data_IF_459446595678
#
_entry.id   IF_459446595678
#
_cell.length_a   1.000
_cell.length_b   1.000
_cell.length_c   1.000
_cell.angle_alpha   90.00
_cell.angle_beta   90.00
_cell.angle_gamma   90.00
#
_symmetry.space_group_name_H-M   'P 1'
#
loop_
_entity.id
_entity.type
_entity.pdbx_description
1 polymer ?
#
# COMPACT_ATOMS: atom_id res chain seq x y z
N UNK A 1 -2.90 20.42 -3.44
CA UNK A 1 -2.64 20.72 -1.93
C UNK A 1 -1.31 21.28 -2.24
N UNK A 2 -1.50 22.99 -2.60
CA UNK A 2 -0.04 23.29 -2.96
C UNK A 2 0.05 23.79 -1.32
N UNK A 3 1.58 23.16 -1.73
CA UNK A 3 2.09 23.66 0.16
C UNK A 3 2.50 25.19 0.43
N UNK A 4 2.40 25.43 1.50
CA UNK A 4 3.23 26.78 1.92
C UNK A 4 4.08 27.14 1.42
N UNK A 5 4.22 28.48 0.40
CA UNK A 5 5.80 29.49 -0.29
C UNK A 5 6.92 28.63 0.12
N UNK A 6 7.47 28.59 -0.66
CA UNK A 6 9.12 28.32 -0.55
C UNK A 6 9.53 29.76 0.40
N UNK A 7 9.94 28.82 1.75
CA UNK A 7 10.65 30.40 2.36
C UNK A 7 11.87 30.76 2.22
N UNK A 8 11.97 32.00 2.19
CA UNK A 8 13.13 32.90 1.48
C UNK A 8 14.36 31.90 0.54
N UNK A 9 14.44 32.50 -0.71
CA UNK A 9 15.03 31.98 -1.99
C UNK A 9 16.33 33.34 -1.17
N UNK A 10 17.61 33.26 -0.62
CA UNK A 10 18.43 33.98 -0.61
C UNK A 10 19.56 34.42 -1.61
N UNK A 11 19.54 34.91 -2.31
CA UNK A 11 20.57 35.15 -3.23
C UNK A 11 21.95 36.19 -2.12
N UNK A 12 22.89 35.08 -2.78
CA UNK A 12 24.51 35.75 -1.89
C UNK A 12 24.47 36.66 -2.91
N UNK A 13 24.19 37.91 -2.92
CA UNK A 13 24.85 39.09 -3.51
C UNK A 13 26.31 39.33 -3.84
N UNK A 14 27.32 39.30 -4.74
CA UNK A 14 28.78 39.62 -4.57
C UNK A 14 28.43 41.28 -4.79
N UNK A 15 27.68 42.07 -5.21
CA UNK A 15 27.40 43.27 -5.25
C UNK A 15 28.07 44.07 -4.32
N UNK A 16 29.31 44.77 -4.67
CA UNK A 16 30.07 45.88 -3.49
C UNK A 16 28.96 46.89 -2.95
N UNK A 17 29.28 46.77 -1.77
CA UNK A 17 27.86 47.69 -1.16
C UNK A 17 28.41 49.45 -1.05
N UNK A 18 29.75 49.69 -1.57
CA UNK A 18 30.15 51.12 -1.90
C UNK A 18 31.36 51.12 -3.35
N UNK A 19 31.13 52.24 -4.06
CA UNK A 19 32.27 52.10 -4.88
C UNK A 19 31.55 51.98 -6.31
N UNK A 20 32.07 52.07 -7.57
CA UNK A 20 31.81 52.02 -8.99
C UNK A 20 31.52 50.16 -9.06
N UNK A 21 30.06 50.26 -9.71
CA UNK A 21 29.60 48.88 -9.86
C UNK A 21 30.04 49.00 -11.33
N UNK A 22 30.94 47.38 -11.46
CA UNK A 22 30.97 47.50 -12.91
C UNK A 22 30.09 46.68 -13.11
N UNK A 23 30.01 46.48 -15.01
CA UNK A 23 28.80 45.41 -15.19
C UNK A 23 29.47 43.79 -14.91
N UNK A 24 30.71 43.40 -14.95
CA UNK A 24 31.59 42.65 -14.38
C UNK A 24 30.96 42.20 -12.90
N UNK A 25 30.60 42.94 -12.21
CA UNK A 25 29.63 42.80 -10.74
C UNK A 25 28.83 42.41 -10.93
N UNK A 26 27.58 42.80 -11.65
CA UNK A 26 26.20 42.51 -12.00
C UNK A 26 26.46 41.49 -12.57
N UNK A 27 27.41 40.57 -13.45
CA UNK A 27 27.17 39.68 -13.87
C UNK A 27 27.39 38.56 -13.07
N UNK A 28 28.36 38.99 -11.96
CA UNK A 28 28.70 37.80 -10.91
C UNK A 28 27.80 38.08 -9.58
N UNK A 29 26.70 38.89 -9.74
CA UNK A 29 26.00 39.36 -8.72
C UNK A 29 25.38 38.24 -7.91
N UNK A 30 25.09 37.08 -8.31
CA UNK A 30 24.13 35.49 -8.15
C UNK A 30 25.25 34.69 -8.26
N UNK A 31 26.12 34.32 -7.29
CA UNK A 31 26.86 33.30 -7.29
C UNK A 31 26.05 31.52 -7.06
N UNK A 32 24.64 31.98 -5.78
CA UNK A 32 24.37 30.96 -5.24
C UNK A 32 22.93 31.59 -5.08
N UNK A 33 21.86 30.25 -5.46
CA UNK A 33 20.74 30.61 -4.96
C UNK A 33 20.45 29.65 -3.56
N UNK A 34 19.98 29.53 -2.92
CA UNK A 34 19.70 28.67 -1.85
C UNK A 34 18.04 28.57 -1.82
N UNK A 35 17.24 27.70 -1.73
CA UNK A 35 15.84 27.81 -1.22
C UNK A 35 15.68 26.71 -0.11
N UNK A 36 14.80 26.89 0.73
CA UNK A 36 14.24 26.23 1.98
C UNK A 36 12.81 25.78 1.92
N UNK A 37 12.28 24.92 1.57
CA UNK A 37 11.28 24.19 2.12
C UNK A 37 10.92 24.13 3.26
N UNK A 38 10.25 24.95 3.70
CA UNK A 38 9.45 25.01 5.48
C UNK A 38 8.30 24.48 5.00
N UNK A 39 7.57 23.67 6.17
CA UNK A 39 6.07 23.25 6.43
C UNK A 39 6.29 22.01 5.72
N UNK A 40 4.66 21.47 5.00
CA UNK A 40 4.22 20.41 4.58
C UNK A 40 4.32 20.56 3.08
N UNK A 41 5.09 19.92 2.29
CA UNK A 41 5.13 19.57 0.71
C UNK A 41 4.27 18.21 0.11
N UNK A 42 3.70 18.47 -0.76
CA UNK A 42 3.54 16.58 -1.95
C UNK A 42 4.11 17.32 -3.10
N UNK A 43 4.84 16.80 -3.52
CA UNK A 43 5.43 16.47 -5.11
C UNK A 43 6.04 17.35 -5.18
N UNK A 44 6.85 18.13 -4.22
CA UNK A 44 8.04 19.38 -4.25
C UNK A 44 8.34 18.72 -5.60
N UNK A 45 8.52 19.95 -6.65
CA UNK A 45 8.89 20.09 -7.86
C UNK A 45 10.41 20.78 -7.86
N UNK A 46 11.71 20.71 -8.12
CA UNK A 46 12.72 21.27 -7.68
C UNK A 46 12.75 22.40 -9.06
N UNK A 47 12.20 22.48 -10.04
CA UNK A 47 12.29 23.26 -11.42
C UNK A 47 11.21 24.25 -11.59
N UNK A 48 10.21 23.85 -10.22
CA UNK A 48 8.90 24.42 -10.86
C UNK A 48 8.44 25.19 -9.79
N UNK A 49 8.51 24.81 -8.78
CA UNK A 49 7.82 25.19 -7.47
C UNK A 49 8.71 25.88 -6.46
N UNK A 50 10.24 25.57 -6.60
CA UNK A 50 11.67 25.66 -5.69
C UNK A 50 12.07 26.90 -6.27
N UNK A 51 12.79 26.71 -7.86
CA UNK A 51 13.67 27.57 -8.32
C UNK A 51 13.18 28.14 -9.37
N UNK A 52 12.19 27.76 -10.30
CA UNK A 52 11.59 28.25 -11.29
C UNK A 52 12.33 28.42 -12.09
N UNK A 53 11.49 28.03 -13.47
CA UNK A 53 12.52 27.71 -14.82
C UNK A 53 13.94 28.04 -15.09
N UNK A 54 13.49 29.52 -15.18
CA UNK A 54 15.31 30.05 -15.75
C UNK A 54 16.60 29.69 -14.61
N UNK A 55 15.84 30.25 -13.49
CA UNK A 55 17.36 29.56 -12.34
C UNK A 55 17.53 28.80 -12.38
N UNK A 56 16.44 27.17 -12.34
CA UNK A 56 17.08 26.08 -12.28
C UNK A 56 17.27 25.39 -13.90
N UNK A 57 17.67 26.37 -15.20
CA UNK A 57 18.28 25.78 -15.99
C UNK A 57 19.30 26.47 -16.37
N UNK A 58 19.77 27.59 -15.43
CA UNK A 58 21.27 28.69 -15.59
C UNK A 58 22.57 27.95 -14.84
N UNK A 59 23.56 28.47 -14.82
CA UNK A 59 24.31 28.06 -14.53
C UNK A 59 24.98 28.23 -13.08
N UNK A 60 24.07 29.22 -12.70
CA UNK A 60 24.43 29.61 -11.31
C UNK A 60 23.95 28.11 -10.28
N UNK A 61 24.98 27.85 -9.08
CA UNK A 61 25.22 27.45 -8.12
C UNK A 61 23.41 27.29 -7.55
N UNK A 62 23.18 26.10 -7.07
CA UNK A 62 21.46 25.86 -6.32
C UNK A 62 21.81 24.51 -5.38
N UNK A 63 21.24 25.51 -4.05
CA UNK A 63 20.80 24.70 -2.89
C UNK A 63 19.57 24.80 -2.51
N UNK A 64 19.01 23.66 -2.83
CA UNK A 64 17.43 23.09 -2.23
C UNK A 64 18.20 22.59 -0.49
N UNK A 65 17.25 23.17 0.49
CA UNK A 65 17.00 22.31 1.98
C UNK A 65 15.85 22.11 2.38
N UNK A 66 15.41 20.79 2.87
CA UNK A 66 14.63 20.57 3.56
C UNK A 66 14.31 21.14 5.10
N UNK A 67 13.70 21.60 5.18
CA UNK A 67 12.95 21.60 6.97
C UNK A 67 12.18 21.34 7.60
N UNK A 68 10.95 20.87 6.49
CA UNK A 68 9.79 20.88 6.59
C UNK A 68 9.75 19.21 6.00
N UNK A 69 8.46 18.39 6.04
CA UNK A 69 8.00 17.06 5.99
C UNK A 69 7.38 17.29 4.56
N UNK A 70 8.24 16.38 3.50
CA UNK A 70 7.87 16.46 2.15
C UNK A 70 7.50 14.78 1.83
N UNK A 71 5.81 14.52 1.37
CA UNK A 71 5.45 13.85 0.98
C UNK A 71 5.10 13.29 -0.50
N UNK A 72 4.59 11.76 -0.73
CA UNK A 72 4.04 11.54 -2.18
C UNK A 72 2.70 11.06 -1.65
N UNK A 73 2.04 11.37 -2.72
CA UNK A 73 0.16 11.18 -2.51
C UNK A 73 -0.37 9.93 -2.97
N UNK A 74 0.97 9.33 -4.18
CA UNK A 74 0.46 8.16 -5.12
C UNK A 74 1.94 7.56 -5.20
N UNK A 75 1.85 6.40 -5.96
CA UNK A 75 3.02 5.07 -5.95
C UNK A 75 3.58 5.78 -7.64
N UNK A 76 2.92 6.72 -8.50
CA UNK A 76 3.75 6.96 -9.88
C UNK A 76 4.60 8.28 -9.41
N UNK A 77 4.44 8.77 -8.52
CA UNK A 77 4.83 10.22 -8.43
C UNK A 77 5.76 10.17 -6.71
N UNK A 78 7.10 10.64 -6.61
CA UNK A 78 7.89 10.93 -6.25
C UNK A 78 7.87 12.25 -4.57
N UNK A 79 8.11 11.87 -3.54
CA UNK A 79 8.07 13.04 -2.71
C UNK A 79 9.03 14.44 -3.18
N UNK A 80 10.23 14.04 -3.81
CA UNK A 80 10.96 15.16 -4.29
C UNK A 80 11.29 14.74 -5.97
N UNK A 81 11.57 15.43 -6.61
CA UNK A 81 11.62 15.46 -7.76
C UNK A 81 12.63 16.57 -8.70
N UNK A 82 13.69 16.11 -8.83
CA UNK A 82 14.85 16.95 -9.25
C UNK A 82 14.60 16.68 -11.09
N UNK A 83 13.97 17.68 -11.58
CA UNK A 83 13.65 17.76 -13.19
C UNK A 83 14.49 17.30 -14.10
N UNK A 84 14.36 17.27 -15.11
CA UNK A 84 15.68 17.35 -16.28
C UNK A 84 15.88 18.60 -16.53
N UNK A 85 17.01 19.05 -17.17
CA UNK A 85 17.69 20.41 -17.78
C UNK A 85 18.16 21.31 -16.54
N UNK A 86 18.22 21.27 -15.52
CA UNK A 86 18.86 21.49 -14.50
C UNK A 86 20.45 21.22 -14.70
N UNK A 87 20.87 22.98 -14.73
CA UNK A 87 22.45 23.49 -15.28
C UNK A 87 23.14 23.80 -13.56
N UNK A 88 24.38 24.31 -14.11
CA UNK A 88 25.08 24.27 -12.98
C UNK A 88 25.12 22.99 -11.52
N UNK A 89 25.96 23.47 -10.32
CA UNK A 89 26.05 22.83 -9.29
C UNK A 89 24.33 22.80 -8.37
N UNK A 90 23.92 21.58 -8.25
CA UNK A 90 22.71 21.55 -7.74
C UNK A 90 22.84 20.94 -6.28
N UNK A 91 22.88 21.23 -4.96
CA UNK A 91 23.31 20.70 -3.69
C UNK A 91 21.54 20.49 -2.97
N UNK A 92 21.56 19.18 -2.26
CA UNK A 92 20.14 19.12 -1.82
C UNK A 92 21.04 18.52 0.01
N UNK A 93 19.87 18.88 0.63
CA UNK A 93 20.47 19.01 2.04
C UNK A 93 18.68 18.65 2.69
N UNK A 94 19.06 18.04 3.40
CA UNK A 94 17.88 17.74 4.91
C UNK A 94 18.41 18.46 6.19
N UNK A 95 18.18 19.37 6.14
CA UNK A 95 18.35 20.27 7.57
C UNK A 95 17.82 19.71 8.61
N UNK A 96 16.70 18.65 9.12
CA UNK A 96 15.25 18.24 9.93
C UNK A 96 16.67 17.55 10.94
N UNK A 97 16.51 17.89 12.13
CA UNK A 97 17.62 16.85 12.78
C UNK A 97 17.21 15.70 13.79
N UNK A 98 15.64 16.13 13.75
CA UNK A 98 14.55 14.90 14.17
C UNK A 98 15.03 13.75 13.64
N UNK A 99 15.00 12.44 14.42
CA UNK A 99 15.06 11.35 14.26
C UNK A 99 14.44 10.64 13.29
N UNK A 100 13.18 10.83 12.48
CA UNK A 100 12.56 10.73 11.75
C UNK A 100 12.17 11.32 10.36
N UNK A 101 12.11 9.83 9.50
CA UNK A 101 11.92 10.66 7.96
C UNK A 101 11.31 11.97 7.45
N UNK A 102 11.84 12.83 6.69
CA UNK A 102 11.36 13.51 6.70
C UNK A 102 10.65 14.25 5.14
N UNK A 103 11.53 13.27 4.38
CA UNK A 103 11.55 13.23 2.94
C UNK A 103 11.12 11.83 2.97
N UNK A 104 9.46 11.75 2.13
CA UNK A 104 8.55 10.13 2.59
C UNK A 104 7.99 9.78 0.88
N UNK A 105 8.27 8.38 0.76
CA UNK A 105 7.17 8.10 -0.63
C UNK A 105 6.08 7.27 0.24
N UNK A 106 4.91 7.38 -1.04
CA UNK A 106 3.62 7.05 -0.51
C UNK A 106 3.43 5.90 -0.31
N UNK A 107 3.07 5.83 1.31
CA UNK A 107 2.22 4.53 1.63
C UNK A 107 0.98 3.56 0.78
N UNK A 108 1.80 2.18 0.24
CA UNK A 108 1.20 1.44 -0.41
C UNK A 108 0.07 1.09 0.25
N UNK A 109 -1.51 1.45 -0.40
CA UNK A 109 -2.90 1.42 0.16
C UNK A 109 -3.06 -0.06 0.26
N UNK A 110 -3.53 -0.78 1.20
CA UNK A 110 -3.98 -1.96 2.07
C UNK A 110 -5.21 -2.61 0.73
N UNK A 111 -5.12 -3.97 0.05
CA UNK A 111 -5.87 -4.66 -0.25
C UNK A 111 -7.04 -4.83 0.91
N UNK A 112 -8.44 -5.01 0.38
CA UNK A 112 -9.79 -5.09 1.30
C UNK A 112 -9.52 -6.56 0.67
N UNK A 113 -9.99 -7.61 2.35
CA UNK A 113 -10.22 -9.08 2.37
C UNK A 113 -11.70 -9.16 1.80
N UNK A 114 -11.78 -10.51 1.25
CA UNK A 114 -12.79 -11.14 0.07
C UNK A 114 -14.00 -10.51 1.08
N UNK A 115 -14.99 -10.12 0.20
CA UNK A 115 -16.14 -10.32 1.19
C UNK A 115 -17.39 -11.06 0.74
N UNK A 116 -18.16 -10.66 1.51
CA UNK A 116 -19.87 -11.64 0.87
C UNK A 116 -20.62 -10.67 -0.66
N UNK A 117 -19.96 -10.95 -1.67
CA UNK A 117 -20.78 -10.55 -2.46
C UNK A 117 -22.23 -11.90 -2.80
N UNK A 118 -23.31 -12.02 -3.11
CA UNK A 118 -24.24 -12.91 -3.04
C UNK A 118 -24.27 -13.57 -3.94
N UNK A 119 -23.36 -13.70 -4.92
CA UNK A 119 -23.48 -14.41 -6.08
C UNK A 119 -22.61 -15.44 -6.11
N UNK A 120 -21.50 -15.48 -5.11
CA UNK A 120 -20.76 -17.31 -5.26
C UNK A 120 -19.51 -17.05 -5.95
N UNK A 121 -18.93 -16.13 -6.41
CA UNK A 121 -18.43 -15.85 -7.85
C UNK A 121 -17.00 -14.85 -7.07
N UNK A 122 -17.10 -13.92 -5.75
CA UNK A 122 -16.57 -12.98 -5.57
C UNK A 122 -15.71 -13.18 -4.33
N UNK A 123 -15.04 -13.60 -3.68
CA UNK A 123 -14.15 -13.57 -2.25
C UNK A 123 -12.52 -13.68 -2.64
N UNK A 124 -12.29 -13.85 -3.88
CA UNK A 124 -10.55 -13.16 -3.44
C UNK A 124 -10.10 -12.20 -2.72
N UNK A 125 -9.25 -11.82 -1.83
CA UNK A 125 -8.75 -10.77 -1.24
C UNK A 125 -8.16 -9.62 -2.51
N UNK A 126 -7.93 -8.22 -2.59
CA UNK A 126 -7.68 -7.62 -3.42
C UNK A 126 -6.13 -7.06 -3.25
N UNK A 127 -4.99 -7.13 -4.19
CA UNK A 127 -3.81 -6.78 -4.29
C UNK A 127 -3.71 -5.31 -3.11
N UNK A 128 -2.83 -5.18 -2.63
CA UNK A 128 -2.00 -4.47 -1.96
C UNK A 128 -1.16 -3.34 -2.89
N UNK A 129 -1.63 -2.07 -2.72
CA UNK A 129 -0.49 -1.04 -3.86
C UNK A 129 0.50 -1.14 -3.34
N UNK A 130 1.34 -0.82 -4.71
CA UNK A 130 2.98 -0.52 -4.66
C UNK A 130 3.21 0.71 -3.23
N UNK A 131 4.29 0.66 -2.50
CA UNK A 131 4.74 2.15 -2.45
C UNK A 131 5.01 3.35 -2.90
N UNK A 132 5.48 4.33 -3.22
CA UNK A 132 5.95 5.56 -3.89
C UNK A 132 7.10 5.89 -3.22
N UNK A 133 7.88 6.47 -4.80
CA UNK A 133 9.46 6.85 -4.23
C UNK A 133 9.43 8.44 -3.28
N UNK A 134 10.97 8.09 -2.92
CA UNK A 134 11.09 9.17 -1.67
C UNK A 134 11.61 10.62 -2.99
N UNK A 135 12.66 10.12 -3.43
CA UNK A 135 13.02 10.93 -4.92
C UNK A 135 13.32 10.70 -6.27
N UNK A 136 13.26 11.31 -7.24
CA UNK A 136 13.53 11.16 -8.84
C UNK A 136 14.37 12.34 -8.94
N UNK A 137 15.47 12.11 -9.46
CA UNK A 137 17.20 12.76 -9.95
C UNK A 137 16.27 12.33 -11.33
N UNK A 138 16.47 13.37 -12.08
CA UNK A 138 16.51 13.83 -13.44
C UNK A 138 17.84 14.78 -14.29
N UNK A 139 18.34 15.22 -12.99
CA UNK A 139 19.77 15.97 -12.99
C UNK A 139 20.61 15.59 -12.30
N UNK A 140 21.62 16.18 -12.52
CA UNK A 140 23.15 15.59 -11.57
C UNK A 140 23.01 16.46 -10.23
N UNK A 141 22.89 16.11 -9.30
CA UNK A 141 22.92 16.57 -8.19
C UNK A 141 24.29 16.13 -6.63
N UNK A 142 24.17 16.76 -5.63
CA UNK A 142 25.19 16.57 -4.90
C UNK A 142 24.66 16.69 -3.29
N UNK A 143 24.67 15.54 -3.17
CA UNK A 143 23.81 15.46 -1.53
C UNK A 143 25.27 15.00 -0.40
N UNK A 144 25.88 16.05 0.13
CA UNK A 144 26.41 16.24 0.98
C UNK A 144 26.32 14.85 1.99
N UNK A 145 27.16 14.34 2.55
CA UNK A 145 27.43 13.13 3.42
C UNK A 145 26.50 13.42 4.66
N UNK A 146 25.72 12.46 5.72
CA UNK A 146 25.10 12.23 6.79
C UNK A 146 23.87 12.17 6.47
N UNK A 147 23.00 11.91 6.89
CA UNK A 147 21.56 11.10 7.24
C UNK A 147 20.79 11.24 6.46
N UNK A 148 21.05 10.91 5.12
CA UNK A 148 20.11 10.58 4.37
C UNK A 148 19.48 8.97 4.38
N UNK A 149 19.91 8.05 4.81
CA UNK A 149 19.49 6.74 4.72
C UNK A 149 18.51 6.80 6.02
N UNK A 150 17.94 7.30 6.84
CA UNK A 150 16.92 7.78 8.23
C UNK A 150 16.22 8.66 7.64
N UNK A 151 16.26 9.51 6.88
CA UNK A 151 15.27 11.07 6.62
C UNK A 151 14.63 11.06 4.91
N UNK A 152 15.07 10.63 4.02
CA UNK A 152 14.95 9.99 2.74
C UNK A 152 14.50 8.85 3.08
N UNK A 153 12.99 8.36 2.40
CA UNK A 153 12.85 6.89 2.50
C UNK A 153 11.40 6.86 1.54
N UNK A 154 11.43 5.96 0.55
CA UNK A 154 10.68 5.52 -0.37
C UNK A 154 9.79 4.64 0.61
N UNK A 155 8.30 4.52 0.26
CA UNK A 155 6.90 3.98 0.96
C UNK A 155 7.23 2.12 0.90
N UNK A 156 6.89 1.70 1.76
CA UNK A 156 6.80 0.55 2.01
C UNK A 156 4.97 -0.18 0.84
N UNK A 157 5.60 -1.45 0.74
CA UNK A 157 4.50 -1.47 -0.17
C UNK A 157 3.23 -2.16 0.74
N UNK A 158 1.37 -2.27 0.26
CA UNK A 158 0.61 -2.10 0.98
C UNK A 158 0.06 -3.65 1.00
N UNK A 159 0.14 -4.23 2.14
CA UNK A 159 -0.40 -6.01 2.06
C UNK A 159 -1.84 -6.20 1.51
N UNK A 160 -1.96 -7.53 0.92
CA UNK A 160 -2.67 -7.59 0.11
C UNK A 160 -4.31 -8.52 1.24
N UNK A 161 -5.11 -8.48 0.93
CA UNK A 161 -6.66 -8.86 1.78
C UNK A 161 -6.64 -10.03 1.66
N UNK A 162 -6.88 -10.60 2.61
CA UNK A 162 -7.26 -12.48 2.20
C UNK A 162 -8.24 -12.86 2.13
N UNK A 163 -8.12 -14.12 1.51
CA UNK A 163 -9.50 -14.58 0.73
C UNK A 163 -10.65 -14.96 1.39
N UNK A 164 -11.75 -15.28 0.92
CA UNK A 164 -13.07 -15.88 2.02
C UNK A 164 -12.93 -17.24 1.91
N UNK A 165 -13.29 -17.53 2.96
CA UNK A 165 -13.55 -19.07 3.03
C UNK A 165 -14.72 -19.70 2.28
N UNK A 166 -14.33 -20.91 1.97
CA UNK A 166 -15.36 -22.19 1.52
C UNK A 166 -16.19 -22.15 2.02
N UNK A 167 -18.01 -22.17 1.26
CA UNK A 167 -18.98 -22.73 1.93
C UNK A 167 -18.55 -24.22 2.21
N UNK A 168 -19.53 -24.46 3.14
CA UNK A 168 -19.81 -25.98 3.86
C UNK A 168 -20.66 -26.63 2.69
N UNK A 169 -20.51 -28.05 2.79
CA UNK A 169 -21.00 -28.94 2.33
C UNK A 169 -22.53 -29.02 2.77
N UNK A 170 -23.65 -29.40 1.76
CA UNK A 170 -25.09 -29.43 2.26
C UNK A 170 -25.43 -30.68 2.68
N UNK A 171 -26.16 -30.95 3.92
CA UNK A 171 -26.81 -32.06 4.51
C UNK A 171 -27.36 -33.05 3.83
N UNK A 172 -26.73 -34.50 4.17
CA UNK A 172 -27.11 -35.53 3.91
C UNK A 172 -28.94 -35.73 4.47
N UNK A 173 -29.76 -36.03 3.72
CA UNK A 173 -31.00 -36.49 4.73
C UNK A 173 -30.92 -37.61 5.58
N UNK A 174 -31.68 -37.58 6.70
CA UNK A 174 -31.28 -38.32 7.82
C UNK A 174 -33.12 -39.60 7.32
N UNK A 175 -32.59 -41.06 6.97
CA UNK A 175 -33.70 -42.16 7.09
C UNK A 175 -33.46 -43.13 7.55
N UNK A 176 -34.16 -43.47 8.01
CA UNK A 176 -34.27 -44.93 8.56
C UNK A 176 -35.45 -46.32 7.62
N UNK A 177 -35.19 -47.40 7.84
CA UNK A 177 -35.42 -48.23 7.49
C UNK A 177 -37.03 -48.43 8.12
N UNK A 178 -38.28 -48.26 7.85
CA UNK A 178 -39.49 -48.90 8.56
C UNK A 178 -40.06 -50.32 7.70
N UNK A 179 -40.54 -51.19 8.14
CA UNK A 179 -40.81 -52.62 8.27
C UNK A 179 -42.73 -51.98 7.74
N UNK A 180 -42.85 -52.88 6.31
CA UNK A 180 -44.01 -52.34 5.87
C UNK A 180 -45.03 -54.36 5.90
N UNK A 181 -45.67 -53.99 6.82
CA UNK A 181 -46.23 -55.35 7.25
C UNK A 181 -46.09 -56.10 8.41
N UNK A 182 -47.09 -56.84 9.10
CA UNK A 182 -47.24 -57.19 10.25
C UNK A 182 -45.73 -58.23 10.70
N UNK A 183 -45.59 -59.03 9.36
CA UNK A 183 -43.92 -59.86 9.64
C UNK A 183 -42.86 -59.56 8.88
N UNK A 184 -42.66 -57.93 8.97
CA UNK A 184 -41.95 -57.26 8.29
C UNK A 184 -40.99 -58.06 6.51
N UNK A 185 -42.28 -58.30 5.88
CA UNK A 185 -41.92 -58.68 4.92
C UNK A 185 -41.39 -57.37 3.81
N UNK A 186 -41.42 -56.45 4.11
CA UNK A 186 -40.57 -55.04 3.24
C UNK A 186 -40.10 -54.33 3.66
N UNK A 187 -39.28 -53.64 3.39
CA UNK A 187 -38.36 -52.60 3.97
C UNK A 187 -38.65 -51.32 3.26
N UNK A 188 -39.26 -50.37 3.45
CA UNK A 188 -39.03 -49.23 2.94
C UNK A 188 -37.86 -47.64 3.76
N UNK A 189 -37.27 -47.20 2.62
CA UNK A 189 -36.88 -45.93 3.66
C UNK A 189 -37.76 -44.70 3.67
N UNK A 190 -37.60 -44.00 5.26
CA UNK A 190 -38.28 -43.08 5.34
C UNK A 190 -37.51 -42.08 5.88
N UNK A 191 -37.52 -40.73 4.97
CA UNK A 191 -36.62 -39.74 5.04
C UNK A 191 -37.22 -38.99 5.80
N UNK A 192 -37.09 -38.92 7.60
CA UNK A 192 -37.35 -38.54 8.31
C UNK A 192 -36.88 -36.44 8.74
N UNK A 193 -36.06 -36.21 7.87
CA UNK A 193 -35.38 -34.98 8.39
C UNK A 193 -34.66 -34.49 6.61
N UNK A 194 -35.33 -33.01 6.42
CA UNK A 194 -34.44 -32.76 5.53
C UNK A 194 -32.97 -32.39 5.87
N UNK A 195 -31.72 -32.34 4.86
CA UNK A 195 -30.45 -31.89 5.13
C UNK A 195 -30.45 -30.35 5.09
N UNK A 196 -30.06 -29.93 6.16
CA UNK A 196 -29.96 -28.33 6.13
C UNK A 196 -29.07 -28.18 5.34
N UNK A 197 -28.56 -26.95 4.55
CA UNK A 197 -27.82 -26.12 3.62
C UNK A 197 -26.30 -26.09 4.78
N UNK A 198 -25.23 -25.83 4.15
CA UNK A 198 -23.99 -25.60 4.50
C UNK A 198 -23.79 -24.18 4.73
N UNK A 199 -22.86 -24.30 6.14
CA UNK A 199 -22.83 -22.51 6.42
C UNK A 199 -21.78 -22.14 5.41
N UNK A 200 -21.86 -20.47 5.33
CA UNK A 200 -20.97 -19.76 4.86
C UNK A 200 -20.20 -19.76 5.07
N UNK A 201 -19.00 -19.57 4.01
CA UNK A 201 -17.38 -19.29 4.50
C UNK A 201 -17.35 -17.73 5.03
N UNK A 202 -16.75 -17.69 6.17
CA UNK A 202 -15.68 -16.60 7.13
C UNK A 202 -15.39 -15.08 6.16
N UNK A 203 -15.74 -14.23 5.89
CA UNK A 203 -14.89 -13.44 5.54
C UNK A 203 -13.30 -13.38 5.12
N UNK A 204 -12.39 -12.53 4.28
CA UNK A 204 -10.79 -12.70 4.65
C UNK A 204 -11.02 -11.25 5.41
N UNK A 205 -9.41 -11.48 6.40
CA UNK A 205 -8.89 -10.22 6.58
C UNK A 205 -8.67 -9.21 5.96
N UNK A 206 -8.69 -7.85 6.28
CA UNK A 206 -7.95 -6.73 5.37
C UNK A 206 -6.51 -6.75 5.55
N UNK A 207 -5.74 -6.10 4.63
CA UNK A 207 -4.72 -6.29 4.31
C UNK A 207 -3.62 -4.94 5.58
N UNK A 208 -2.53 -4.95 5.68
CA UNK A 208 -1.92 -3.56 6.26
C UNK A 208 -1.48 -2.82 5.14
N UNK A 209 -1.06 -1.33 5.74
CA UNK A 209 -1.07 -0.65 4.64
C UNK A 209 0.83 0.03 4.99
N UNK A 210 1.24 0.10 3.79
CA UNK A 210 2.64 0.34 3.92
C UNK A 210 3.44 1.90 5.14
N UNK A 211 4.77 1.28 5.21
CA UNK A 211 4.82 2.50 5.65
C UNK A 211 5.15 3.51 4.73
N UNK A 212 4.93 5.10 5.32
CA UNK A 212 5.13 6.12 4.29
C UNK A 212 3.96 7.07 4.46
N UNK A 213 3.90 7.90 3.29
CA UNK A 213 2.75 9.68 3.22
C UNK A 213 1.34 8.56 2.95
N UNK A 214 0.45 8.97 3.55
CA UNK A 214 -0.86 8.53 3.49
C UNK A 214 -2.09 9.22 3.49
N UNK A 215 -2.78 9.26 2.83
CA UNK A 215 -4.44 10.23 3.22
C UNK A 215 -5.13 9.43 4.50
N UNK A 216 -5.20 9.97 5.51
CA UNK A 216 -6.14 9.23 6.94
C UNK A 216 -7.41 9.69 6.75
N UNK A 217 -7.97 10.57 5.56
CA UNK A 217 -9.56 10.47 5.47
C UNK A 217 -9.45 12.10 5.77
N UNK A 218 -9.14 12.60 6.45
CA UNK A 218 -8.95 14.11 6.65
C UNK A 218 -7.75 14.91 6.49
N UNK A 219 -6.57 14.53 6.37
CA UNK A 219 -5.12 15.17 6.48
C UNK A 219 -4.20 14.06 5.69
N UNK A 220 -3.37 14.39 4.99
CA UNK A 220 -1.74 14.11 4.69
C UNK A 220 -1.03 13.29 6.02
N UNK A 221 -0.92 12.42 6.46
CA UNK A 221 -0.16 11.62 7.52
C UNK A 221 1.07 11.04 7.43
N UNK A 222 2.40 10.72 7.97
CA UNK A 222 2.95 9.75 7.92
C UNK A 222 3.08 8.71 8.59
N UNK A 223 2.93 7.32 8.51
CA UNK A 223 3.56 6.18 8.83
C UNK A 223 4.92 5.45 9.09
N UNK A 224 5.58 5.49 10.10
CA UNK A 224 6.96 5.06 10.28
C UNK A 224 7.10 3.67 10.08
N UNK A 225 6.39 2.97 10.04
CA UNK A 225 5.84 1.61 10.03
C UNK A 225 5.01 0.51 9.12
N UNK A 226 5.06 -0.48 8.65
CA UNK A 226 3.99 -0.92 7.94
C UNK A 226 2.84 -1.42 9.05
N UNK A 227 1.50 -1.47 8.83
CA UNK A 227 1.09 -1.65 9.82
C UNK A 227 0.38 -3.95 9.42
N UNK A 228 0.10 -4.23 10.83
CA UNK A 228 -0.32 -5.65 10.20
C UNK A 228 -1.70 -5.99 9.54
N UNK A 229 -1.98 -7.38 9.27
CA UNK A 229 -3.25 -7.26 8.61
C UNK A 229 -4.06 -7.45 9.41
N UNK A 230 -5.07 -7.55 9.35
CA UNK A 230 -6.46 -8.03 10.15
C UNK A 230 -6.60 -9.61 9.87
N UNK A 231 -6.99 -10.11 10.84
CA UNK A 231 -7.37 -11.92 10.74
C UNK A 231 -8.86 -11.78 10.10
N UNK A 232 -8.70 -12.73 9.43
CA UNK A 232 -10.01 -13.76 8.81
C UNK A 232 -11.58 -13.95 9.68
N UNK A 233 -12.60 -13.79 9.38
CA UNK A 233 -13.42 -14.36 10.11
C UNK A 233 -13.82 -15.62 10.16
N UNK A 234 -14.18 -16.26 10.78
CA UNK A 234 -14.89 -17.33 10.85
C UNK A 234 -15.82 -18.19 9.73
N UNK A 235 -15.82 -18.95 9.67
CA UNK A 235 -17.25 -19.43 9.04
C UNK A 235 -18.47 -19.72 9.82
N UNK A 236 -19.77 -19.72 9.46
CA UNK A 236 -21.01 -20.20 9.78
C UNK A 236 -21.35 -21.37 10.58
N UNK A 237 -21.67 -21.58 10.93
CA UNK A 237 -22.15 -23.25 10.94
C UNK A 237 -23.16 -23.55 9.93
N UNK A 238 -23.52 -24.38 9.49
CA UNK A 238 -24.35 -25.35 8.55
C UNK A 238 -25.45 -25.85 9.10
N UNK A 239 -26.65 -25.86 8.48
CA UNK A 239 -28.14 -26.54 9.12
C UNK A 239 -28.07 -28.29 9.37
N UNK A 240 -28.59 -28.95 9.56
CA UNK A 240 -28.69 -30.12 9.96
C UNK A 240 -28.11 -31.06 8.99
N UNK A 241 -27.04 -31.87 9.81
CA UNK A 241 -26.65 -32.45 9.30
C UNK A 241 -25.25 -31.86 7.75
N UNK A 242 -25.35 -30.66 7.65
CA UNK A 242 -24.18 -29.60 6.93
C UNK A 242 -22.87 -28.70 7.50
N UNK A 243 -22.43 -28.65 6.71
CA UNK A 243 -20.92 -28.57 7.01
C UNK A 243 -20.64 -27.34 7.37
N UNK A 244 -19.41 -26.98 7.99
CA UNK A 244 -19.41 -25.68 8.81
C UNK A 244 -18.71 -24.83 7.22
N UNK A 245 -18.76 -23.69 7.33
CA UNK A 245 -18.22 -22.67 6.75
C UNK A 245 -16.41 -22.83 6.89
N UNK A 246 -15.77 -22.59 5.64
CA UNK A 246 -14.55 -22.36 5.87
C UNK A 246 -14.40 -20.86 6.79
N UNK A 247 -12.92 -21.03 7.52
CA UNK A 247 -12.70 -19.44 7.89
C UNK A 247 -12.08 -18.88 7.08
N UNK A 248 -12.21 -17.37 6.64
CA UNK A 248 -11.81 -16.42 6.02
C UNK A 248 -9.97 -16.49 6.41
N UNK A 249 -9.02 -16.45 5.14
CA UNK A 249 -7.61 -16.63 5.03
C UNK A 249 -7.44 -14.61 5.43
N UNK A 250 -6.02 -14.43 6.43
CA UNK A 250 -5.60 -13.58 7.12
C UNK A 250 -5.09 -12.46 5.97
N UNK A 251 -5.52 -11.03 6.56
CA UNK A 251 -4.44 -10.28 5.49
C UNK A 251 -2.96 -10.24 5.34
N UNK A 252 -2.21 -9.55 4.62
CA UNK A 252 -1.01 -9.63 4.78
C UNK A 252 -0.60 -8.64 5.55
N UNK A 253 0.41 -8.29 5.94
CA UNK A 253 0.92 -7.10 6.93
C UNK A 253 1.54 -6.36 5.26
N UNK A 254 1.39 -5.18 6.22
CA UNK A 254 2.03 -4.22 5.19
C UNK A 254 3.37 -3.69 5.14
N UNK A 255 4.45 -3.49 4.07
CA UNK A 255 5.73 -3.10 4.20
C UNK A 255 6.23 -2.16 4.99
N UNK A 256 7.43 -2.50 5.85
CA UNK A 256 8.05 -1.12 5.91
C UNK A 256 8.44 -0.35 4.89
N UNK A 257 9.43 0.59 5.63
CA UNK A 257 10.45 1.43 4.67
C UNK A 257 11.21 1.20 3.45
N UNK A 258 10.24 1.06 2.30
CA UNK A 258 11.51 0.53 1.00
C UNK A 258 11.57 -0.95 1.11
N UNK A 259 10.02 -1.92 1.89
CA UNK A 259 10.39 -3.32 1.56
C UNK A 259 8.91 -3.61 1.09
N UNK A 260 8.50 -4.40 0.94
CA UNK A 260 7.72 -5.11 0.08
C UNK A 260 6.39 -5.73 1.26
N UNK A 261 5.87 -5.40 1.21
CA UNK A 261 4.21 -6.37 2.18
C UNK A 261 4.24 -8.08 1.64
N UNK A 262 3.32 -8.17 2.98
CA UNK A 262 2.96 -9.89 2.46
C UNK A 262 1.64 -9.78 1.55
N UNK A 263 1.45 -11.24 1.16
CA UNK A 263 0.16 -11.24 0.25
C UNK A 263 -0.82 -11.86 1.44
N UNK A 264 -1.97 -11.82 1.39
CA UNK A 264 -3.26 -11.84 2.01
C UNK A 264 -2.94 -13.64 1.67
N UNK A 265 -3.69 -14.35 2.85
CA UNK A 265 -3.98 -15.60 2.85
C UNK A 265 -5.16 -16.44 2.04
N UNK A 266 -4.86 -17.49 1.84
CA UNK A 266 -5.98 -18.29 1.00
C UNK A 266 -7.33 -18.54 2.24
N UNK A 267 -8.14 -18.41 1.88
CA UNK A 267 -9.61 -19.08 3.14
C UNK A 267 -9.51 -20.03 2.85
N UNK A 268 -9.63 -20.37 4.03
CA UNK A 268 -10.06 -22.32 4.17
C UNK A 268 -11.20 -23.38 3.55
N UNK A 269 -11.20 -23.79 3.05
CA UNK A 269 -12.07 -25.09 2.68
C UNK A 269 -13.23 -25.63 3.72
N UNK A 270 -14.45 -24.91 3.38
CA UNK A 270 -15.78 -25.48 3.89
C UNK A 270 -15.71 -27.22 4.40
N UNK A 271 -16.35 -27.65 5.82
CA UNK A 271 -16.06 -28.81 5.70
C UNK A 271 -17.60 -29.57 4.97
N UNK A 272 -16.82 -30.98 5.06
CA UNK A 272 -18.22 -31.84 4.13
C UNK A 272 -19.57 -31.53 4.83
N UNK A 273 -20.49 -31.76 4.28
CA UNK A 273 -21.47 -32.05 4.87
C UNK A 273 -22.00 -33.91 5.70
N UNK A 274 -22.53 -34.29 6.54
CA UNK A 274 -23.21 -35.58 6.72
C UNK A 274 -24.04 -36.29 6.51
N UNK A 275 -24.69 -37.18 6.94
CA UNK A 275 -25.84 -37.95 6.47
C UNK A 275 -26.14 -39.00 5.61
N UNK A 276 -26.50 -39.74 5.23
CA UNK A 276 -26.88 -40.63 3.96
C UNK A 276 -27.29 -39.82 2.90
N UNK A 277 -26.58 -39.63 1.61
CA UNK A 277 -26.77 -39.14 0.79
C UNK A 277 -27.91 -40.44 -0.65
N UNK A 278 -27.70 -41.24 -0.42
CA UNK A 278 -27.73 -42.37 -1.61
C UNK A 278 -29.60 -42.40 -1.79
N UNK A 279 -29.81 -42.32 -1.05
CA UNK A 279 -32.03 -42.65 -0.61
C UNK A 279 -32.86 -41.51 -0.32
N UNK A 280 -32.45 -40.58 0.03
CA UNK A 280 -33.05 -39.66 0.19
C UNK A 280 -33.12 -38.23 0.00
N UNK A 281 -31.87 -37.90 -1.08
CA UNK A 281 -31.08 -36.58 -1.80
C UNK A 281 -30.61 -35.77 -0.57
N UNK A 282 -29.54 -34.89 -1.13
CA UNK A 282 -29.07 -34.09 -0.19
C UNK A 282 -29.45 -32.77 -0.31
N UNK A 283 -28.87 -31.69 0.32
CA UNK A 283 -29.69 -29.93 -0.27
C UNK A 283 -28.07 -29.53 -0.63
N UNK A 284 -27.93 -30.02 -1.72
CA UNK A 284 -26.37 -29.69 -2.41
C UNK A 284 -25.59 -30.50 -2.69
N UNK A 285 -24.61 -30.46 -3.09
CA UNK A 285 -23.45 -30.90 -3.17
C UNK A 285 -23.00 -31.02 -1.45
N UNK A 286 -23.05 -32.61 -0.74
CA UNK A 286 -21.86 -32.33 0.54
C UNK A 286 -20.72 -32.36 0.59
N UNK A 287 -19.86 -31.79 -0.75
CA UNK A 287 -18.51 -31.54 -0.58
C UNK A 287 -18.39 -30.07 -0.28
N UNK A 288 -17.67 -29.57 1.00
CA UNK A 288 -17.71 -28.29 1.15
C UNK A 288 -16.35 -27.45 0.20
N UNK A 289 -16.68 -26.11 -0.12
CA UNK A 289 -16.21 -25.60 -1.24
C UNK A 289 -14.87 -25.45 -0.62
N UNK A 290 -13.61 -25.20 -1.57
CA UNK A 290 -12.61 -24.62 -1.43
C UNK A 290 -12.79 -23.02 -0.79
N UNK A 291 -11.72 -22.25 -0.03
CA UNK A 291 -11.64 -20.95 0.19
C UNK A 291 -11.04 -20.11 -1.14
N UNK A 292 -11.18 -19.01 -0.90
CA UNK A 292 -10.56 -18.35 -2.16
C UNK A 292 -9.01 -17.59 -2.03
N UNK A 293 -8.83 -17.41 -3.13
CA UNK A 293 -7.62 -17.11 -2.66
C UNK A 293 -7.29 -15.54 -2.43
N UNK A 294 -6.37 -15.22 -1.32
CA UNK A 294 -5.92 -13.58 -0.91
C UNK A 294 -5.59 -12.83 -1.68
N UNK A 295 -5.33 -11.64 -1.80
CA UNK A 295 -4.78 -11.20 -2.58
C UNK A 295 -3.17 -10.87 -2.64
N UNK A 296 -2.89 -10.33 -4.08
CA UNK A 296 -0.99 -9.77 -4.05
C UNK A 296 -0.85 -9.01 -2.88
N UNK A 297 0.45 -9.09 -2.36
CA UNK A 297 1.06 -7.76 -2.02
C UNK A 297 1.35 -6.67 -2.77
N UNK A 298 1.45 -5.52 -1.98
CA UNK A 298 2.78 -3.96 -2.98
C UNK A 298 3.97 -4.10 -2.61
N UNK A 299 4.38 -3.89 -3.77
CA UNK A 299 6.13 -3.95 -3.40
C UNK A 299 6.71 -2.59 -3.00
N UNK A 300 7.44 -2.51 -2.15
CA UNK A 300 8.60 -1.32 -1.47
C UNK A 300 9.15 -0.36 -2.51
N UNK A 301 8.90 1.26 -2.30
CA UNK A 301 9.82 1.55 -3.59
C UNK A 301 11.27 1.74 -3.14
N UNK A 302 11.95 2.45 -3.97
CA UNK A 302 13.20 2.95 -3.54
C UNK A 302 13.36 4.27 -3.32
N UNK A 303 14.11 4.55 -2.12
CA UNK A 303 14.08 5.77 -1.74
C UNK A 303 14.52 7.05 -2.89
N UNK A 304 15.55 6.20 -3.58
CA UNK A 304 15.47 7.50 -4.79
C UNK A 304 15.69 6.44 -6.07
N UNK A 305 15.74 7.36 -7.39
CA UNK A 305 16.14 6.45 -8.67
C UNK A 305 16.94 7.53 -9.53
N UNK A 306 17.55 7.49 -10.41
CA UNK A 306 17.65 8.29 -11.37
C UNK A 306 17.22 8.40 -12.66
N UNK A 307 17.22 8.93 -13.50
CA UNK A 307 16.76 9.25 -14.94
C UNK A 307 17.37 9.61 -15.99
N UNK A 308 17.74 9.79 -17.52
CA UNK A 308 17.84 10.67 -18.28
C UNK A 308 19.21 11.05 -18.29
N UNK A 309 19.83 10.11 -17.82
CA UNK A 309 21.19 10.17 -17.56
C UNK A 309 21.94 10.80 -16.20
N UNK A 310 21.08 11.11 -15.70
CA UNK A 310 21.27 11.84 -14.35
C UNK A 310 22.17 11.37 -12.75
N UNK A 311 23.07 12.31 -12.34
CA UNK A 311 23.89 11.22 -11.41
C UNK A 311 23.86 11.65 -10.00
N UNK A 312 23.90 11.33 -9.28
CA UNK A 312 23.68 11.58 -7.83
C UNK A 312 25.17 11.10 -6.90
N UNK A 313 25.69 12.28 -6.38
CA UNK A 313 27.14 12.41 -6.29
C UNK A 313 26.72 12.48 -4.75
N UNK A 314 27.41 11.82 -4.00
CA UNK A 314 27.32 11.33 -2.81
C UNK A 314 28.84 12.09 -2.18
N UNK A 315 28.76 13.42 -1.59
CA UNK A 315 30.55 13.43 -0.91
C UNK A 315 30.42 14.16 0.53
#
# INVERSE_FOLDING_TARGET
YRGQGVGNITANNNVPTSGAISFSNLRNAVSKVTATANGNWMHLQARYEVFGNNTYTSTITKQLNIAGNVGSSGNDEPAIRFNSGGNGSITFRINNTSGSPVVRGYAGEKGVGGGNTGDGGGGKGDGGENGGKGMIVSSTISMPTGHYNSRLRGGGGGGGGGGKGGKGGGGGHSGGRRCSGWFCHGSYRVCSNNGGTGGNGGNGGGGGRGAGYYWNGSAWTAKNSGENGTGGTAGSNGGTNAGKGGTGGDGGNGGNYESNAQNGDTGNTGNNGGGQQQSCGSNGSMTGQSGKAGGSKGNGASRHSTSNGASLNLT
#
